data_IF_083653214358
#
_entry.id   IF_083653214358
#
_cell.length_a   1.000
_cell.length_b   1.000
_cell.length_c   1.000
_cell.angle_alpha   90.00
_cell.angle_beta   90.00
_cell.angle_gamma   90.00
#
_symmetry.space_group_name_H-M   'P 1'
#
loop_
_entity.id
_entity.type
_entity.pdbx_description
1 polymer ?
2 non-polymer ?
3 non-polymer ?
4 water ?
#
# COMPACT_ATOMS: atom_id res chain seq x y z
N UNK A 2 12.40 -2.27 -8.59
CA UNK A 2 11.42 -1.54 -7.81
C UNK A 2 10.01 -1.91 -8.26
N UNK A 3 9.04 -1.80 -7.36
CA UNK A 3 7.64 -1.86 -7.76
C UNK A 3 6.78 -0.94 -6.91
N UNK A 4 5.91 -0.20 -7.58
CA UNK A 4 4.90 0.64 -6.95
C UNK A 4 3.65 -0.20 -6.73
N UNK A 5 3.11 -0.15 -5.52
CA UNK A 5 1.96 -0.95 -5.16
C UNK A 5 0.81 -0.06 -4.75
N UNK A 6 -0.33 -0.24 -5.40
CA UNK A 6 -1.57 0.43 -5.04
C UNK A 6 -2.23 -0.32 -3.89
N UNK A 7 -2.58 0.38 -2.82
CA UNK A 7 -3.37 -0.23 -1.75
C UNK A 7 -4.64 0.59 -1.54
N UNK A 8 -5.81 -0.05 -1.64
CA UNK A 8 -7.06 0.69 -1.62
C UNK A 8 -8.17 -0.01 -0.86
N UNK A 9 -9.36 0.59 -0.86
CA UNK A 9 -10.48 0.16 -0.01
C UNK A 9 -10.09 0.11 1.47
N UNK A 10 -9.24 1.04 1.88
CA UNK A 10 -8.69 1.04 3.23
C UNK A 10 -9.64 1.62 4.26
N UNK A 11 -9.72 0.98 5.42
CA UNK A 11 -10.25 1.61 6.62
C UNK A 11 -9.63 3.01 6.73
N UNK A 12 -10.45 4.03 6.94
CA UNK A 12 -9.91 5.40 6.94
C UNK A 12 -8.93 5.65 8.09
N UNK A 13 -8.88 4.74 9.05
CA UNK A 13 -7.91 4.81 10.13
C UNK A 13 -6.54 4.29 9.72
N UNK A 14 -6.44 3.64 8.57
CA UNK A 14 -5.14 3.10 8.14
C UNK A 14 -4.13 4.22 7.85
N UNK A 15 -3.00 4.18 8.55
CA UNK A 15 -1.94 5.18 8.42
C UNK A 15 -0.82 4.70 7.51
N UNK A 16 0.06 5.62 7.11
CA UNK A 16 1.24 5.21 6.36
C UNK A 16 2.07 4.18 7.12
N UNK A 17 2.17 4.31 8.44
CA UNK A 17 3.01 3.36 9.17
C UNK A 17 2.37 1.98 9.19
N UNK A 18 1.04 1.92 9.11
CA UNK A 18 0.34 0.65 9.01
C UNK A 18 0.58 -0.02 7.66
N UNK A 19 0.67 0.78 6.59
CA UNK A 19 0.96 0.23 5.26
C UNK A 19 2.38 -0.28 5.21
N UNK A 20 3.32 0.48 5.76
CA UNK A 20 4.70 0.03 5.82
C UNK A 20 4.78 -1.24 6.64
N UNK A 21 4.07 -1.26 7.77
CA UNK A 21 4.11 -2.42 8.66
C UNK A 21 3.65 -3.69 7.97
N UNK A 22 2.62 -3.53 7.14
CA UNK A 22 2.05 -4.62 6.38
C UNK A 22 3.00 -5.13 5.30
N UNK A 23 3.51 -4.22 4.48
CA UNK A 23 4.28 -4.60 3.30
C UNK A 23 5.73 -4.94 3.63
N UNK A 24 6.28 -4.36 4.70
CA UNK A 24 7.70 -4.59 4.97
C UNK A 24 7.95 -6.03 5.45
N UNK A 25 6.87 -6.75 5.76
CA UNK A 25 6.96 -8.16 6.08
C UNK A 25 7.51 -9.00 4.93
N UNK A 26 7.36 -8.51 3.69
CA UNK A 26 7.70 -9.27 2.49
C UNK A 26 9.01 -8.84 1.85
N UNK A 27 9.56 -7.71 2.28
CA UNK A 27 10.78 -7.17 1.69
C UNK A 27 10.96 -5.71 2.02
N UNK A 28 12.05 -5.10 1.54
CA UNK A 28 12.34 -3.70 1.86
C UNK A 28 11.30 -2.75 1.25
N UNK A 29 10.84 -1.80 2.06
CA UNK A 29 9.92 -0.76 1.61
C UNK A 29 10.66 0.56 1.59
N UNK A 30 10.53 1.33 0.51
CA UNK A 30 11.26 2.60 0.42
C UNK A 30 10.37 3.82 0.52
N UNK A 31 9.06 3.61 0.36
CA UNK A 31 8.13 4.72 0.35
C UNK A 31 6.74 4.23 0.74
N UNK A 32 6.01 5.04 1.50
CA UNK A 32 4.63 4.74 1.81
C UNK A 32 3.86 6.05 1.91
N UNK A 33 2.74 6.13 1.19
CA UNK A 33 1.97 7.37 1.12
C UNK A 33 0.49 7.03 1.20
N UNK A 34 -0.25 7.69 2.08
CA UNK A 34 -1.71 7.64 2.05
C UNK A 34 -2.19 8.91 1.39
N UNK A 35 -3.03 8.78 0.37
CA UNK A 35 -3.52 9.96 -0.35
C UNK A 35 -4.63 10.58 0.47
N UNK A 36 -4.58 11.90 0.63
CA UNK A 36 -5.53 12.59 1.50
C UNK A 36 -6.29 13.67 0.75
N UNK A 37 -7.42 14.08 1.31
CA UNK A 37 -8.21 15.20 0.78
C UNK A 37 -7.41 16.48 0.92
N UNK A 38 -7.41 17.31 -0.11
CA UNK A 38 -6.57 18.51 -0.08
C UNK A 38 -6.96 19.46 1.06
N UNK A 39 -8.25 19.56 1.34
CA UNK A 39 -8.73 20.53 2.33
C UNK A 39 -8.80 19.97 3.76
N UNK A 40 -9.31 18.75 3.93
CA UNK A 40 -9.45 18.19 5.27
C UNK A 40 -8.16 17.51 5.76
N UNK A 41 -7.31 17.09 4.83
CA UNK A 41 -6.10 16.38 5.20
C UNK A 41 -6.35 14.93 5.57
N UNK A 42 -7.59 14.50 5.40
CA UNK A 42 -7.99 13.16 5.83
C UNK A 42 -7.85 12.12 4.72
N UNK A 43 -7.55 10.89 5.13
CA UNK A 43 -7.36 9.78 4.21
C UNK A 43 -8.51 9.64 3.22
N UNK A 44 -8.18 9.35 1.96
CA UNK A 44 -9.18 9.04 0.95
C UNK A 44 -9.33 7.53 0.77
N UNK A 45 -8.64 6.76 1.61
CA UNK A 45 -8.86 5.32 1.66
C UNK A 45 -7.92 4.52 0.77
N UNK A 46 -6.94 5.19 0.19
CA UNK A 46 -5.98 4.49 -0.66
C UNK A 46 -4.61 5.15 -0.62
N UNK A 47 -3.61 4.42 -1.11
CA UNK A 47 -2.27 4.95 -1.10
C UNK A 47 -1.34 4.08 -1.91
N UNK A 48 -0.05 4.39 -1.82
CA UNK A 48 0.97 3.68 -2.57
C UNK A 48 2.15 3.28 -1.71
N UNK A 49 2.60 2.04 -1.88
CA UNK A 49 3.82 1.58 -1.24
C UNK A 49 4.84 1.17 -2.30
N UNK A 50 6.07 1.66 -2.19
CA UNK A 50 7.12 1.23 -3.09
C UNK A 50 8.02 0.24 -2.38
N UNK A 51 8.33 -0.86 -3.06
CA UNK A 51 9.23 -1.86 -2.54
C UNK A 51 10.43 -1.96 -3.48
N UNK A 52 11.62 -2.15 -2.93
CA UNK A 52 12.82 -2.08 -3.75
C UNK A 52 12.95 -3.27 -4.71
N UNK A 53 12.45 -4.43 -4.28
CA UNK A 53 12.58 -5.67 -5.03
C UNK A 53 11.25 -6.08 -5.65
N UNK A 54 11.19 -6.09 -6.99
CA UNK A 54 9.98 -6.48 -7.70
C UNK A 54 9.45 -7.84 -7.30
N UNK A 55 10.36 -8.76 -7.01
CA UNK A 55 9.94 -10.12 -6.70
C UNK A 55 9.22 -10.18 -5.35
N UNK A 56 9.76 -9.49 -4.35
CA UNK A 56 9.09 -9.40 -3.06
C UNK A 56 7.72 -8.69 -3.16
N UNK A 57 7.63 -7.67 -4.01
CA UNK A 57 6.38 -6.94 -4.22
C UNK A 57 5.31 -7.86 -4.81
N UNK A 58 5.67 -8.61 -5.85
CA UNK A 58 4.74 -9.57 -6.45
C UNK A 58 4.31 -10.62 -5.43
N UNK A 59 5.24 -11.03 -4.58
CA UNK A 59 4.91 -11.98 -3.52
C UNK A 59 3.91 -11.37 -2.54
N UNK A 60 4.13 -10.11 -2.18
CA UNK A 60 3.22 -9.45 -1.23
C UNK A 60 1.82 -9.36 -1.82
N UNK A 61 1.73 -8.99 -3.09
CA UNK A 61 0.43 -8.88 -3.73
C UNK A 61 -0.28 -10.24 -3.76
N UNK A 62 0.47 -11.30 -4.04
CA UNK A 62 -0.11 -12.64 -4.16
C UNK A 62 -0.63 -13.13 -2.81
N UNK A 63 0.11 -12.84 -1.75
CA UNK A 63 -0.31 -13.25 -0.42
C UNK A 63 -1.49 -12.41 0.07
N UNK A 64 -1.39 -11.11 -0.13
CA UNK A 64 -2.37 -10.20 0.47
C UNK A 64 -3.69 -10.14 -0.28
N UNK A 65 -3.69 -10.60 -1.53
CA UNK A 65 -4.88 -10.56 -2.38
C UNK A 65 -6.13 -11.08 -1.68
N UNK A 66 -7.16 -10.23 -1.63
CA UNK A 66 -8.49 -10.59 -1.14
C UNK A 66 -8.57 -10.73 0.38
N UNK A 67 -7.47 -10.49 1.09
CA UNK A 67 -7.51 -10.54 2.54
C UNK A 67 -8.16 -9.29 3.12
N UNK A 68 -8.82 -9.43 4.26
CA UNK A 68 -9.31 -8.26 4.97
C UNK A 68 -8.22 -7.70 5.86
N UNK A 69 -8.20 -6.37 5.96
CA UNK A 69 -7.23 -5.64 6.76
C UNK A 69 -8.01 -4.54 7.49
N UNK A 70 -7.92 -4.52 8.82
CA UNK A 70 -8.70 -3.58 9.64
C UNK A 70 -10.16 -3.50 9.16
N UNK A 71 -10.74 -4.68 8.93
CA UNK A 71 -12.16 -4.79 8.65
C UNK A 71 -12.60 -4.60 7.21
N UNK A 72 -11.66 -4.36 6.29
CA UNK A 72 -12.06 -4.17 4.89
C UNK A 72 -11.19 -4.99 3.93
N UNK A 73 -11.82 -5.53 2.90
CA UNK A 73 -11.11 -6.32 1.91
C UNK A 73 -10.10 -5.46 1.14
N UNK A 74 -8.82 -5.81 1.23
CA UNK A 74 -7.78 -5.05 0.54
C UNK A 74 -7.95 -5.00 -0.97
N UNK A 75 -7.64 -3.83 -1.53
CA UNK A 75 -7.24 -3.73 -2.92
C UNK A 75 -5.72 -3.68 -2.88
N UNK A 76 -5.05 -4.65 -3.49
CA UNK A 76 -3.58 -4.63 -3.54
C UNK A 76 -3.13 -5.08 -4.93
N UNK A 77 -2.47 -4.18 -5.64
CA UNK A 77 -2.20 -4.41 -7.05
C UNK A 77 -0.98 -3.61 -7.50
N UNK A 78 -0.29 -4.12 -8.50
CA UNK A 78 0.80 -3.36 -9.11
C UNK A 78 0.27 -2.03 -9.64
N UNK A 79 1.01 -0.97 -9.38
CA UNK A 79 0.66 0.35 -9.88
C UNK A 79 1.64 0.82 -10.95
N UNK A 80 1.20 1.75 -11.80
CA UNK A 80 2.14 2.43 -12.68
C UNK A 80 3.23 3.12 -11.86
N UNK A 81 4.49 2.84 -12.20
CA UNK A 81 5.61 3.53 -11.58
C UNK A 81 5.50 5.00 -11.94
N UNK A 82 5.55 5.86 -10.94
CA UNK A 82 5.20 7.25 -11.12
C UNK A 82 5.86 8.11 -10.05
N UNK A 83 6.44 9.26 -10.44
CA UNK A 83 7.05 10.09 -9.40
C UNK A 83 6.00 10.68 -8.48
N UNK A 84 6.42 11.17 -7.32
CA UNK A 84 5.49 11.82 -6.41
C UNK A 84 5.40 13.31 -6.71
X LIG B 1 -2.34 2.80 -10.39
X LIG B 1 -1.76 2.67 -11.49
X LIG B 1 -2.47 3.96 -9.94
X LIG B 1 -2.81 1.60 -9.63
X LIG C 1 8.02 -2.79 -13.68
#
# INVERSE_FOLDING_TARGET
MSMNIYVGNLNYRVREEDLTGLLQQYGAVTSARVITDRETGRSRGFGFVEMEDENDARRAIEELFDQEFQGRKLIVKEALERPERAPRRTFRHEDRY
ACT C O OXT CH3
CA CA
#
